data_IF_001409097517
#
_entry.id   IF_001409097517
#
_cell.length_a   1.000
_cell.length_b   1.000
_cell.length_c   1.000
_cell.angle_alpha   90.00
_cell.angle_beta   90.00
_cell.angle_gamma   90.00
#
_symmetry.space_group_name_H-M   'P 1'
#
loop_
_entity.id
_entity.type
_entity.pdbx_description
1 polymer ?
#
# COMPACT_ATOMS: atom_id res chain seq x y z
N UNK A 1 7.16 -19.60 1.10
CA UNK A 1 7.56 -18.47 0.01
C UNK A 1 7.84 -17.41 1.28
N UNK A 2 8.75 -16.88 1.22
CA UNK A 2 9.49 -15.33 2.13
C UNK A 2 8.41 -14.17 1.60
N UNK A 3 7.83 -13.68 2.74
CA UNK A 3 6.91 -12.51 2.47
C UNK A 3 8.11 -11.75 1.84
N UNK A 4 7.62 -10.04 1.49
CA UNK A 4 8.88 -9.00 1.01
C UNK A 4 8.26 -8.40 1.83
N UNK A 5 9.28 -7.79 2.49
CA UNK A 5 9.30 -6.34 3.79
C UNK A 5 9.45 -5.33 2.75
N UNK A 6 9.18 -4.27 3.61
CA UNK A 6 9.23 -3.02 2.97
C UNK A 6 10.67 -2.80 2.68
N UNK A 7 11.59 -2.40 3.23
CA UNK A 7 13.15 -2.74 2.58
C UNK A 7 13.00 -3.10 1.01
N UNK A 8 12.39 -4.66 0.78
CA UNK A 8 12.30 -5.48 -0.78
C UNK A 8 11.58 -4.33 -1.31
N UNK A 9 10.31 -4.23 -0.93
CA UNK A 9 9.37 -2.85 -2.24
C UNK A 9 9.84 -1.82 -2.14
N UNK A 10 10.49 -1.12 -1.33
CA UNK A 10 11.39 0.46 -1.79
C UNK A 10 12.38 0.15 -2.91
N UNK A 11 13.14 -1.03 -2.61
CA UNK A 11 13.97 -1.61 -3.70
C UNK A 11 13.59 -1.95 -4.90
N UNK A 12 11.89 -2.50 -5.07
CA UNK A 12 11.51 -3.08 -6.13
C UNK A 12 10.79 -1.67 -7.25
N UNK A 13 9.62 -0.73 -6.40
CA UNK A 13 9.18 0.05 -6.35
C UNK A 13 9.57 1.05 -6.38
N UNK A 14 9.37 2.52 -7.60
CA UNK A 14 10.09 3.84 -7.29
C UNK A 14 9.05 4.70 -6.81
N UNK A 15 8.19 4.34 -6.15
CA UNK A 15 7.13 5.06 -5.13
C UNK A 15 7.76 5.50 -3.56
N UNK A 16 7.27 6.70 -2.95
CA UNK A 16 7.73 6.70 -1.39
C UNK A 16 6.90 7.68 -0.85
N UNK A 17 7.09 8.03 0.24
CA UNK A 17 6.07 8.49 0.75
C UNK A 17 5.43 10.12 0.08
N UNK A 18 4.77 10.66 0.61
CA UNK A 18 3.36 10.03 0.70
C UNK A 18 2.64 9.12 0.12
N UNK A 19 3.42 8.69 -0.84
CA UNK A 19 2.65 7.74 -2.29
C UNK A 19 2.72 6.50 -2.66
N UNK A 20 4.13 5.77 -1.18
CA UNK A 20 4.25 4.16 -1.36
C UNK A 20 2.84 3.77 -0.52
N UNK A 21 1.92 2.98 -0.95
CA UNK A 21 0.87 2.29 -0.29
C UNK A 21 1.15 0.66 0.18
N UNK A 22 2.07 0.05 -0.06
CA UNK A 22 2.20 -1.32 0.11
C UNK A 22 3.62 -1.53 1.23
N UNK A 23 2.59 -2.21 2.46
CA UNK A 23 3.61 -1.90 3.43
C UNK A 23 4.44 -3.46 3.72
N UNK A 24 3.48 -4.83 2.74
CA UNK A 24 4.04 -5.88 3.25
C UNK A 24 3.29 -6.53 2.07
N UNK A 25 4.03 -7.42 1.51
CA UNK A 25 3.46 -8.93 0.97
C UNK A 25 3.42 -10.02 1.43
N UNK A 26 2.61 -10.92 1.74
CA UNK A 26 2.39 -11.93 2.52
C UNK A 26 2.38 -13.00 1.45
N UNK A 27 2.21 -13.14 0.24
CA UNK A 27 2.10 -14.63 -0.84
C UNK A 27 2.60 -13.52 -2.20
N UNK A 28 3.32 -14.78 -3.12
CA UNK A 28 3.51 -14.32 -4.50
C UNK A 28 3.64 -15.50 -5.18
N UNK A 29 2.90 -15.79 -5.86
CA UNK A 29 2.80 -17.13 -7.15
C UNK A 29 3.41 -16.11 -8.56
N UNK A 30 4.33 -16.50 -8.73
CA UNK A 30 4.97 -15.25 -9.98
C UNK A 30 4.14 -15.77 -11.53
N UNK A 31 3.63 -14.65 -11.90
CA UNK A 31 2.62 -14.28 -12.90
C UNK A 31 0.90 -15.25 -13.15
N UNK A 32 0.75 -14.63 -11.87
CA UNK A 32 -0.38 -15.67 -11.28
C UNK A 32 -1.13 -14.65 -9.97
N UNK A 33 -0.53 -14.68 -9.18
CA UNK A 33 -1.34 -14.04 -7.70
C UNK A 33 -0.56 -13.45 -6.74
N UNK A 34 -0.61 -12.29 -6.21
CA UNK A 34 0.06 -11.82 -5.04
C UNK A 34 -1.28 -11.29 -3.93
N UNK A 35 -0.40 -11.09 -2.71
CA UNK A 35 -0.92 -10.41 -1.64
C UNK A 35 -0.26 -9.91 -0.98
N UNK A 36 -1.05 -8.28 -0.87
CA UNK A 36 -0.20 -6.92 -0.30
C UNK A 36 -1.10 -6.79 1.02
N UNK A 37 -0.29 -5.96 1.88
CA UNK A 37 -0.84 -5.36 3.35
C UNK A 37 -0.66 -3.77 3.18
N UNK A 38 -1.90 -2.93 3.56
CA UNK A 38 -1.51 -2.09 3.74
C UNK A 38 -2.09 -1.65 4.72
N UNK A 39 -1.74 -1.32 6.25
CA UNK A 39 -2.20 -0.75 7.18
C UNK A 39 -2.86 0.60 7.04
N UNK A 40 -3.71 0.84 7.87
CA UNK A 40 -4.53 2.19 7.34
C UNK A 40 -4.48 2.80 8.99
N UNK A 41 -3.68 3.95 9.19
CA UNK A 41 -3.54 4.44 10.41
C UNK A 41 -4.17 5.95 10.50
N UNK A 42 -4.99 6.49 11.71
CA UNK A 42 -5.04 8.20 11.66
C UNK A 42 -3.92 8.75 11.65
N UNK A 43 -2.77 8.51 11.28
CA UNK A 43 -1.59 9.10 11.03
C UNK A 43 -1.25 9.31 9.83
N UNK A 44 -2.00 9.10 8.67
CA UNK A 44 -1.29 9.10 7.64
C UNK A 44 -2.07 10.82 7.08
N UNK A 45 -1.35 11.29 5.86
CA UNK A 45 -1.40 12.67 5.49
C UNK A 45 -2.73 12.80 4.67
N UNK A 46 -3.70 12.19 3.80
CA UNK A 46 -4.66 12.44 3.51
C UNK A 46 -5.78 12.44 3.94
N UNK A 47 -5.87 11.22 5.57
CA UNK A 47 -6.95 11.73 6.43
C UNK A 47 -7.02 13.30 7.21
N UNK A 48 -6.52 14.39 6.92
CA UNK A 48 -6.49 15.42 7.33
C UNK A 48 -7.32 15.83 6.71
N UNK A 49 -7.80 15.66 5.34
CA UNK A 49 -8.82 16.71 4.28
C UNK A 49 -9.80 15.22 3.87
N UNK A 50 -9.84 14.18 4.39
CA UNK A 50 -10.89 12.97 4.21
C UNK A 50 -11.03 12.16 4.85
N UNK A 51 -12.33 12.65 5.80
CA UNK A 51 -12.18 13.81 5.64
C UNK A 51 -12.37 14.21 7.41
N UNK A 52 -12.30 15.82 7.57
CA UNK A 52 -12.25 16.52 8.76
C UNK A 52 -12.80 15.88 9.73
N UNK A 53 -12.88 15.29 10.83
CA UNK A 53 -13.86 14.44 12.25
C UNK A 53 -14.33 13.02 11.61
N UNK A 54 -14.31 12.77 10.52
CA UNK A 54 -14.38 11.63 9.88
C UNK A 54 -13.17 11.02 8.78
N UNK A 55 -12.73 10.37 9.79
CA UNK A 55 -11.15 9.57 8.49
C UNK A 55 -11.95 8.71 7.64
N UNK A 56 -11.64 8.81 6.36
CA UNK A 56 -12.08 7.50 5.61
C UNK A 56 -11.16 7.45 4.62
N UNK A 57 -10.44 6.03 4.29
CA UNK A 57 -9.58 5.59 3.45
C UNK A 57 -9.92 5.98 2.16
N UNK A 58 -9.67 7.27 1.01
CA UNK A 58 -9.63 7.49 -0.04
C UNK A 58 -10.52 6.01 -0.85
N UNK A 59 -11.01 5.93 -1.59
CA UNK A 59 -11.05 4.47 -2.14
C UNK A 59 -10.51 4.82 -3.81
N UNK A 60 -9.79 5.67 -4.20
CA UNK A 60 -9.09 6.20 -5.33
C UNK A 60 -7.39 5.40 -4.28
N UNK A 61 -7.27 5.43 -3.33
CA UNK A 61 -5.81 4.95 -2.82
C UNK A 61 -5.68 3.16 -2.50
N UNK A 62 -7.19 3.34 -2.56
CA UNK A 62 -7.27 1.43 -2.40
C UNK A 62 -7.20 1.20 -3.37
N UNK A 63 -7.35 1.42 -5.05
CA UNK A 63 -7.06 1.16 -6.21
C UNK A 63 -5.73 1.15 -6.20
N UNK A 64 -4.94 2.32 -5.95
CA UNK A 64 -3.14 2.60 -5.95
C UNK A 64 -2.66 1.40 -5.11
N UNK A 65 -3.22 0.85 -4.01
CA UNK A 65 -2.51 0.57 -3.54
C UNK A 65 -2.54 -0.93 -3.81
N UNK A 66 -3.56 -1.37 -4.79
CA UNK A 66 -4.02 -2.81 -5.52
C UNK A 66 -3.10 -2.80 -6.45
N UNK A 67 -2.93 -1.15 -7.12
CA UNK A 67 -1.60 -1.34 -8.44
C UNK A 67 -0.54 -1.53 -8.16
N UNK A 68 0.06 -0.78 -6.81
CA UNK A 68 1.02 -1.09 -6.49
C UNK A 68 1.80 -2.31 -6.02
N UNK A 69 0.67 -3.41 -5.81
CA UNK A 69 1.23 -4.82 -5.57
C UNK A 69 1.00 -5.66 -6.76
N UNK A 70 0.60 -5.15 -7.47
CA UNK A 70 0.79 -6.11 -8.58
C UNK A 70 2.05 -5.40 -9.82
N UNK A 71 2.07 -4.17 -9.79
CA UNK A 71 2.77 -3.75 -10.62
C UNK A 71 4.50 -4.13 -10.40
#
# INVERSE_FOLDING_TARGET
MAGLDIGAIRATLPHRYPFLLVDRITEMEENRRIVGIKNVTINEPFFQGHFPDRPIMPGVLILEALAQTGG
#
